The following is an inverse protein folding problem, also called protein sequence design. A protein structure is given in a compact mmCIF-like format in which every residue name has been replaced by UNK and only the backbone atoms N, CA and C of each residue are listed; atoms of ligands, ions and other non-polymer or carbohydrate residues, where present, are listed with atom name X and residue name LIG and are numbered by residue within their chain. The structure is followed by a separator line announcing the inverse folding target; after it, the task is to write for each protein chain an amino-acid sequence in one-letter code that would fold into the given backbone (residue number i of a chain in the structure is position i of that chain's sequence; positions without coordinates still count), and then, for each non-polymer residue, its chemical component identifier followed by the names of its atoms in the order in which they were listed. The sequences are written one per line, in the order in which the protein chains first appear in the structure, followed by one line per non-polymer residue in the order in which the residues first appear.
data_IF_724424458970
#
_entry.id   IF_724424458970
#
_cell.length_a   1.000
_cell.length_b   1.000
_cell.length_c   1.000
_cell.angle_alpha   90.00
_cell.angle_beta   90.00
_cell.angle_gamma   90.00
#
_symmetry.space_group_name_H-M   'P 1'
#
loop_
_entity.id
_entity.type
_entity.pdbx_description
1 polymer ?
#
# COMPACT_ATOMS: atom_id res chain seq x y z
N UNK A 1 -2.35 -21.81 2.77
CA UNK A 1 -2.65 -20.30 1.99
C UNK A 1 -2.03 -20.00 0.89
N UNK A 2 -2.98 -19.71 -0.24
CA UNK A 2 -3.08 -19.33 -1.60
C UNK A 2 -2.11 -18.37 -1.86
N UNK A 3 -1.85 -18.11 -2.63
CA UNK A 3 -0.88 -16.92 -3.07
C UNK A 3 -2.49 -15.65 -3.24
N UNK A 4 -3.23 -15.77 -3.57
CA UNK A 4 -4.33 -15.31 -3.33
C UNK A 4 -4.88 -14.31 -1.88
N UNK A 5 -4.85 -15.39 -0.97
CA UNK A 5 -4.79 -14.99 0.42
C UNK A 5 -3.74 -14.01 0.85
N UNK A 6 -2.40 -14.49 0.10
CA UNK A 6 -1.02 -13.86 0.50
C UNK A 6 -1.24 -12.24 -0.19
N UNK A 7 -1.43 -12.21 -0.93
CA UNK A 7 -1.68 -11.26 -1.73
C UNK A 7 -2.61 -10.43 -1.37
N UNK A 8 -3.56 -10.80 -0.56
CA UNK A 8 -4.40 -9.92 -0.23
C UNK A 8 -4.01 -9.13 1.01
N UNK A 9 -3.34 -10.16 1.74
CA UNK A 9 -3.04 -9.81 3.52
C UNK A 9 -1.65 -8.85 3.36
N UNK A 10 -1.07 -8.62 1.82
CA UNK A 10 0.30 -7.63 1.58
C UNK A 10 -0.77 -6.34 1.31
N UNK A 11 -1.63 -6.07 0.25
CA UNK A 11 -2.84 -4.81 -0.35
C UNK A 11 -3.08 -4.47 1.59
N UNK A 12 -3.54 -5.26 2.06
CA UNK A 12 -4.28 -4.58 3.69
C UNK A 12 -3.03 -4.01 4.38
N UNK A 13 -1.84 -4.78 4.29
CA UNK A 13 -0.48 -4.16 5.19
C UNK A 13 -0.51 -3.23 4.23
N UNK A 14 -0.04 -2.87 3.34
CA UNK A 14 -0.22 -1.58 2.14
C UNK A 14 -0.85 -0.20 2.59
N UNK A 15 -2.30 -0.85 2.77
CA UNK A 15 -3.51 0.22 2.71
C UNK A 15 -3.56 0.75 4.30
N UNK A 16 -2.76 -0.06 5.21
CA UNK A 16 -2.82 0.51 6.86
C UNK A 16 -1.31 1.36 6.50
N UNK A 17 -0.17 0.83 5.99
CA UNK A 17 1.00 1.66 5.95
C UNK A 17 0.58 3.30 5.33
N UNK A 18 -0.23 3.23 3.81
CA UNK A 18 -0.46 4.71 3.27
C UNK A 18 -1.48 5.02 4.66
N UNK A 19 -2.10 5.02 5.44
CA UNK A 19 -3.20 5.23 6.31
C UNK A 19 -2.19 6.14 6.83
N UNK A 20 -1.24 5.03 7.72
CA UNK A 20 -0.48 5.67 8.60
C UNK A 20 0.47 6.60 8.53
N UNK A 21 1.36 6.48 7.27
CA UNK A 21 1.90 7.95 6.64
C UNK A 21 0.99 9.08 6.64
N UNK A 22 0.13 8.77 6.33
CA UNK A 22 -1.18 10.20 5.78
C UNK A 22 -1.26 11.21 7.27
N UNK A 23 -1.76 10.29 8.29
CA UNK A 23 -1.85 10.55 9.17
C UNK A 23 -0.32 11.11 9.63
N UNK A 24 0.88 10.79 10.06
CA UNK A 24 2.11 11.50 9.84
C UNK A 24 1.84 12.99 9.47
N UNK A 25 1.98 12.87 8.39
CA UNK A 25 1.50 13.73 7.39
C UNK A 25 0.83 15.14 7.74
N UNK A 26 -0.27 14.52 8.80
CA UNK A 26 -1.11 15.75 9.39
C UNK A 26 -0.89 16.17 10.61
N UNK A 27 0.23 15.84 10.80
CA UNK A 27 0.93 16.52 12.14
C UNK A 27 1.38 17.82 11.65
N UNK A 28 1.25 18.92 12.20
CA UNK A 28 2.01 20.31 12.15
C UNK A 28 3.43 20.91 12.31
N UNK A 29 3.30 19.75 13.53
CA UNK A 29 4.96 20.03 14.31
C UNK A 29 5.69 19.45 13.11
N UNK A 30 5.70 18.26 12.08
CA UNK A 30 6.20 17.67 10.86
C UNK A 30 7.58 18.84 10.53
N UNK A 31 8.58 18.31 10.21
CA UNK A 31 9.78 19.01 9.53
C UNK A 31 9.79 18.46 8.55
N UNK A 32 9.73 19.59 6.96
CA UNK A 32 9.81 19.39 5.56
C UNK A 32 10.62 18.44 5.33
N UNK A 33 11.67 17.87 5.78
CA UNK A 33 12.45 16.87 5.16
C UNK A 33 11.59 15.59 5.63
N UNK A 34 11.08 15.66 6.98
CA UNK A 34 10.05 14.70 7.47
C UNK A 34 9.03 14.34 6.50
N UNK A 35 8.18 15.74 6.35
CA UNK A 35 6.96 15.34 4.96
C UNK A 35 7.38 15.18 4.09
N UNK A 36 8.70 15.56 3.36
CA UNK A 36 9.08 15.30 2.03
C UNK A 36 9.44 13.49 1.99
N UNK A 37 10.45 12.97 2.75
CA UNK A 37 10.24 11.83 2.99
C UNK A 37 8.97 10.83 3.31
N UNK A 38 8.17 11.27 3.99
CA UNK A 38 6.67 10.21 4.28
C UNK A 38 6.15 10.62 2.87
N UNK A 39 6.07 11.52 1.87
CA UNK A 39 5.33 11.97 0.77
C UNK A 39 5.96 10.69 -0.10
N UNK A 40 7.26 10.21 0.18
CA UNK A 40 8.17 9.21 -1.04
C UNK A 40 7.48 8.03 -0.56
N UNK A 41 7.78 7.74 0.91
CA UNK A 41 6.72 6.68 0.93
C UNK A 41 5.81 6.13 0.64
N UNK A 42 4.97 6.78 0.94
CA UNK A 42 3.73 7.01 0.66
C UNK A 42 3.49 6.61 -1.39
N UNK A 43 4.16 7.16 -2.17
CA UNK A 43 3.97 7.40 -3.23
C UNK A 43 4.54 5.70 -3.89
N UNK A 44 5.65 5.06 -3.08
CA UNK A 44 6.07 4.22 -3.77
C UNK A 44 4.90 3.06 -2.65
N UNK A 45 3.99 3.32 -1.58
CA UNK A 45 3.10 2.10 -1.38
C UNK A 45 2.40 2.47 -2.08
N UNK A 46 2.21 3.18 -3.00
CA UNK A 46 0.97 3.37 -3.56
C UNK A 46 1.15 2.79 -5.13
N UNK A 47 2.31 2.86 -5.38
CA UNK A 47 2.47 2.46 -6.62
C UNK A 47 2.87 1.01 -6.19
N UNK A 48 3.40 0.28 -5.22
CA UNK A 48 3.06 -0.98 -5.03
C UNK A 48 1.94 -1.75 -4.61
N UNK A 49 0.62 -0.86 -4.06
CA UNK A 49 -0.59 -1.39 -4.05
C UNK A 49 -0.91 -1.76 -5.68
N UNK A 50 -0.74 -0.66 -6.33
CA UNK A 50 -1.62 -0.70 -7.42
C UNK A 50 -0.75 -1.92 -8.26
N UNK A 51 0.45 -2.66 -8.74
CA UNK A 51 0.89 -3.87 -8.97
C UNK A 51 0.33 -5.15 -7.92
N UNK A 52 -0.07 -4.69 -6.61
CA UNK A 52 -0.84 -6.24 -5.97
C UNK A 52 -1.94 -5.97 -6.03
N UNK A 53 -2.94 -5.24 -6.66
CA UNK A 53 -3.98 -4.84 -7.17
C UNK A 53 -4.20 -5.88 -8.84
N UNK A 54 -3.52 -5.08 -9.23
CA UNK A 54 -3.46 -6.27 -11.16
C UNK A 54 -2.77 -7.58 -10.40
N UNK A 55 -1.95 -8.48 -9.50
CA UNK A 55 -2.03 -9.30 -9.65
C UNK A 55 -2.99 -10.06 -8.51
N UNK A 56 -3.76 -9.59 -7.88
CA UNK A 56 -4.90 -9.98 -7.35
C UNK A 56 -6.05 -10.85 -8.30
N UNK A 57 -6.75 -9.59 -9.02
CA UNK A 57 -7.27 -9.26 -10.23
C UNK A 57 -6.76 -10.94 -11.30
N UNK A 58 -5.93 -10.74 -11.49
CA UNK A 58 -5.17 -11.67 -12.42
C UNK A 58 -5.70 -13.21 -11.96
N UNK A 59 -5.28 -13.36 -10.27
CA UNK A 59 -5.16 -14.56 -9.77
C UNK A 59 -7.04 -15.17 -9.64
N UNK A 60 -7.27 -14.02 -8.96
CA UNK A 60 -8.74 -13.98 -9.06
C UNK A 60 -9.21 -14.59 -9.74
N UNK A 61 -9.39 -13.98 -11.34
CA UNK A 61 -9.58 -14.48 -12.58
C UNK A 61 -9.41 -16.10 -12.78
N UNK A 62 -8.22 -16.70 -12.52
CA UNK A 62 -7.55 -17.64 -12.44
C UNK A 62 -8.51 -18.52 -11.37
N UNK A 63 -8.80 -18.45 -10.32
CA UNK A 63 -9.50 -18.96 -9.29
C UNK A 63 -10.96 -19.37 -9.93
N UNK A 64 -11.62 -18.70 -10.87
CA UNK A 64 -12.82 -18.27 -11.08
C UNK A 64 -13.33 -18.76 -12.29
N UNK A 65 -11.76 -19.80 -13.10
CA UNK A 65 -12.20 -20.66 -14.11
C UNK A 65 -12.02 -22.26 -13.53
#
# INVERSE_FOLDING_TARGET
MTELERVEREIAILQENVRSSTRVLSDTNLSQDAAHRERASIELYRHHLDELLMKRDGLQFLADE
#
